data_IF_606106016025
#
_entry.id   IF_606106016025
#
_cell.length_a   1.000
_cell.length_b   1.000
_cell.length_c   1.000
_cell.angle_alpha   90.00
_cell.angle_beta   90.00
_cell.angle_gamma   90.00
#
_symmetry.space_group_name_H-M   'P 1'
#
loop_
_entity.id
_entity.type
_entity.pdbx_description
1 polymer ?
#
# COMPACT_ATOMS: atom_id res chain seq x y z
N UNK A 1 -30.42 -3.99 0.23
CA UNK A 1 -29.96 -2.97 1.58
C UNK A 1 -28.56 -2.76 1.85
N UNK A 2 -27.30 -3.76 1.61
CA UNK A 2 -25.95 -3.23 1.56
C UNK A 2 -25.23 -2.29 0.56
N UNK A 3 -25.70 -2.25 -0.56
CA UNK A 3 -25.68 -1.76 -1.50
C UNK A 3 -26.51 -0.53 -1.57
N UNK A 4 -27.90 -0.19 -1.23
CA UNK A 4 -28.82 0.99 -1.37
C UNK A 4 -27.63 2.00 -0.12
N UNK A 5 -27.19 1.26 0.86
CA UNK A 5 -26.15 2.07 1.71
C UNK A 5 -24.77 2.34 1.34
N UNK A 6 -24.19 1.87 0.84
CA UNK A 6 -23.15 1.95 0.10
C UNK A 6 -22.98 2.93 -1.36
N UNK A 7 -24.03 2.77 -1.69
CA UNK A 7 -24.08 3.85 -2.54
C UNK A 7 -24.10 5.44 -2.06
N UNK A 8 -24.83 5.56 -0.90
CA UNK A 8 -24.62 7.06 -0.51
C UNK A 8 -23.24 7.64 0.18
N UNK A 9 -22.30 6.26 0.15
CA UNK A 9 -21.16 6.86 0.50
C UNK A 9 -20.12 6.83 -1.07
N UNK A 10 -20.78 6.88 -2.25
CA UNK A 10 -20.28 7.26 -3.48
C UNK A 10 -19.61 8.58 -3.30
N UNK A 11 -18.55 8.83 -3.77
CA UNK A 11 -17.46 10.25 -3.86
C UNK A 11 -17.24 10.90 -1.90
N UNK A 12 -17.83 10.12 -1.66
CA UNK A 12 -17.15 10.41 0.19
C UNK A 12 -16.34 9.57 0.45
N UNK A 13 -16.15 8.56 -0.06
CA UNK A 13 -14.91 7.70 0.26
C UNK A 13 -14.44 7.13 -0.87
N UNK A 14 -12.81 6.26 -0.65
CA UNK A 14 -12.30 5.93 -1.72
C UNK A 14 -12.91 4.57 -2.08
N UNK A 15 -13.38 4.54 -3.42
CA UNK A 15 -13.71 3.18 -4.24
C UNK A 15 -13.03 1.52 -3.35
N UNK A 16 -11.84 1.45 -3.19
CA UNK A 16 -10.85 0.47 -2.44
C UNK A 16 -12.07 0.51 -0.87
N UNK A 17 -12.00 1.61 -0.16
CA UNK A 17 -12.98 2.03 0.57
C UNK A 17 -14.14 1.30 0.98
N UNK A 18 -14.97 1.39 0.08
CA UNK A 18 -16.15 0.70 -0.27
C UNK A 18 -16.16 -0.01 -0.44
N UNK A 19 -14.97 -0.91 -1.29
CA UNK A 19 -15.17 -2.15 -1.39
C UNK A 19 -14.63 -3.03 -0.21
N UNK A 20 -14.16 -2.85 0.13
CA UNK A 20 -13.70 -3.43 2.28
C UNK A 20 -15.02 -3.34 2.51
N UNK A 21 -16.03 -2.11 2.68
CA UNK A 21 -16.72 -2.32 3.85
C UNK A 21 -18.08 -3.40 3.42
N UNK A 22 -18.01 -3.05 1.98
CA UNK A 22 -19.01 -4.06 1.26
C UNK A 22 -18.43 -5.61 1.68
N UNK A 23 -17.28 -6.09 1.06
CA UNK A 23 -17.37 -7.32 1.64
C UNK A 23 -16.86 -7.82 2.99
N UNK A 24 -16.57 -6.28 3.97
CA UNK A 24 -16.62 -7.23 5.06
C UNK A 24 -18.11 -7.57 5.88
N UNK A 25 -18.90 -6.14 5.60
CA UNK A 25 -20.46 -6.38 6.10
C UNK A 25 -21.04 -7.79 5.39
N UNK A 26 -20.77 -8.40 4.20
CA UNK A 26 -21.81 -9.37 3.46
C UNK A 26 -20.78 -11.01 4.27
N UNK A 27 -19.62 -10.73 4.81
CA UNK A 27 -18.94 -12.03 5.77
C UNK A 27 -19.56 -12.15 6.68
N UNK A 28 -19.86 -10.90 7.53
CA UNK A 28 -21.01 -10.85 9.14
C UNK A 28 -21.83 -10.92 8.77
N UNK A 29 -22.65 -10.62 7.59
CA UNK A 29 -23.95 -11.11 7.65
C UNK A 29 -24.04 -12.40 7.04
N UNK A 30 -23.13 -13.41 6.34
CA UNK A 30 -23.28 -14.91 6.30
C UNK A 30 -22.89 -15.45 7.56
N UNK A 31 -22.01 -14.45 8.24
CA UNK A 31 -21.76 -15.70 10.03
C UNK A 31 -22.93 -15.17 10.42
N UNK A 32 -23.79 -14.18 10.72
CA UNK A 32 -25.04 -13.97 11.51
C UNK A 32 -25.96 -15.11 11.25
N UNK A 33 -26.04 -15.05 9.76
CA UNK A 33 -27.11 -16.41 9.02
C UNK A 33 -26.71 -18.10 9.27
N UNK A 34 -25.62 -18.30 9.34
CA UNK A 34 -24.94 -19.29 10.00
C UNK A 34 -25.80 -19.49 11.35
N UNK A 35 -25.15 -18.52 12.17
CA UNK A 35 -25.40 -19.02 13.67
C UNK A 35 -26.96 -18.79 13.89
N UNK A 36 -27.62 -18.28 13.46
CA UNK A 36 -29.01 -17.89 13.35
C UNK A 36 -29.25 -16.42 14.27
N UNK A 37 -28.31 -15.64 13.92
CA UNK A 37 -28.30 -14.32 14.53
C UNK A 37 -28.59 -13.06 13.39
N UNK A 38 -29.44 -12.18 14.36
CA UNK A 38 -29.97 -11.03 13.26
C UNK A 38 -28.87 -10.38 12.82
N UNK A 39 -27.98 -9.56 11.87
CA UNK A 39 -27.17 -8.90 11.38
C UNK A 39 -27.22 -7.20 11.58
N UNK A 40 -28.54 -7.02 11.31
CA UNK A 40 -29.16 -5.93 11.97
C UNK A 40 -30.79 -6.35 13.00
N UNK A 41 -30.50 -5.42 13.85
CA UNK A 41 -30.01 -4.83 14.51
C UNK A 41 -28.41 -5.25 15.52
N UNK A 42 -27.16 -4.48 15.21
CA UNK A 42 -26.19 -5.35 15.29
C UNK A 42 -25.68 -5.66 16.92
N UNK A 43 -25.83 -6.41 17.34
CA UNK A 43 -25.62 -6.51 19.37
C UNK A 43 -24.30 -6.11 19.72
N UNK A 44 -23.92 -5.92 21.16
CA UNK A 44 -22.57 -6.17 21.27
C UNK A 44 -22.03 -7.73 21.56
N UNK A 45 -22.85 -8.64 21.69
CA UNK A 45 -22.94 -9.88 22.22
C UNK A 45 -22.45 -10.68 20.94
N UNK A 46 -23.32 -10.33 19.87
CA UNK A 46 -23.00 -10.96 18.17
C UNK A 46 -21.48 -10.50 17.61
N UNK A 47 -21.40 -9.06 18.29
CA UNK A 47 -20.34 -8.81 17.87
C UNK A 47 -18.79 -9.08 18.36
N UNK A 48 -18.48 -9.44 19.76
CA UNK A 48 -17.89 -9.66 20.65
C UNK A 48 -17.76 -11.26 19.98
N UNK A 49 -18.99 -11.98 19.61
CA UNK A 49 -18.57 -13.65 19.33
C UNK A 49 -17.88 -13.81 17.81
N UNK A 50 -18.32 -12.51 17.13
CA UNK A 50 -17.77 -12.54 15.92
C UNK A 50 -15.97 -11.75 15.63
N UNK A 51 -16.10 -11.51 16.57
CA UNK A 51 -14.24 -10.96 17.20
C UNK A 51 -13.74 -12.72 17.08
N UNK A 52 -14.27 -13.45 18.50
CA UNK A 52 -13.64 -14.53 19.16
C UNK A 52 -13.19 -15.76 17.79
N UNK A 53 -14.50 -15.79 16.86
CA UNK A 53 -14.53 -16.49 15.36
C UNK A 53 -13.55 -15.90 14.65
N UNK A 54 -13.53 -14.97 14.29
CA UNK A 54 -12.36 -14.05 13.36
C UNK A 54 -10.99 -14.40 14.14
N UNK A 55 -11.11 -14.47 15.55
CA UNK A 55 -9.78 -14.77 15.88
C UNK A 55 -9.25 -16.47 15.88
N UNK A 56 -9.80 -17.42 15.28
CA UNK A 56 -9.43 -18.43 15.02
C UNK A 56 -9.41 -18.55 13.75
N UNK A 57 -9.29 -17.37 12.85
CA UNK A 57 -9.12 -17.55 11.07
C UNK A 57 -7.86 -16.50 10.64
N UNK A 58 -7.91 -15.62 11.26
CA UNK A 58 -7.83 -14.16 10.52
C UNK A 58 -6.47 -13.53 11.60
N UNK A 59 -5.63 -12.75 11.29
CA UNK A 59 -4.59 -12.05 11.62
C UNK A 59 -5.44 -10.97 12.27
N UNK A 60 -4.91 -10.21 13.02
CA UNK A 60 -5.50 -9.39 14.27
C UNK A 60 -5.77 -7.84 13.64
N UNK A 61 -4.85 -7.53 12.68
CA UNK A 61 -5.00 -6.21 11.98
C UNK A 61 -6.01 -6.12 10.77
N UNK A 62 -6.78 -7.35 10.50
CA UNK A 62 -7.55 -7.81 9.75
C UNK A 62 -9.25 -7.66 10.16
N UNK A 63 -9.15 -8.17 11.75
CA UNK A 63 -9.90 -8.09 12.61
C UNK A 63 -10.46 -7.07 12.82
N UNK A 64 -9.29 -5.95 13.38
CA UNK A 64 -9.77 -4.67 13.80
C UNK A 64 -10.41 -3.56 12.60
N UNK A 65 -9.66 -3.90 11.21
CA UNK A 65 -10.04 -3.40 10.26
C UNK A 65 -11.69 -3.84 10.36
N UNK A 66 -12.06 -5.07 9.61
CA UNK A 66 -13.13 -5.51 9.54
C UNK A 66 -14.56 -4.85 10.84
N UNK A 67 -14.12 -5.09 12.23
CA UNK A 67 -14.85 -4.41 13.31
C UNK A 67 -14.69 -2.90 13.13
N UNK A 68 -14.21 -2.11 12.56
CA UNK A 68 -14.27 -0.65 11.88
C UNK A 68 -14.66 -0.37 11.10
N UNK A 69 -14.89 -1.02 10.09
CA UNK A 69 -15.82 -1.52 8.94
C UNK A 69 -17.28 -1.54 9.35
N UNK A 70 -17.32 -2.58 10.09
CA UNK A 70 -18.48 -2.43 10.50
C UNK A 70 -19.59 -1.79 11.20
N UNK A 71 -18.67 -1.06 12.29
CA UNK A 71 -19.27 0.08 13.19
C UNK A 71 -19.01 1.40 12.20
N UNK A 72 -18.54 1.91 11.09
CA UNK A 72 -18.45 2.63 10.30
C UNK A 72 -20.00 2.80 9.43
N UNK A 73 -19.92 1.38 8.69
CA UNK A 73 -21.34 1.41 8.23
C UNK A 73 -22.52 1.08 8.87
N UNK A 74 -22.67 1.06 10.17
CA UNK A 74 -23.43 0.82 10.98
C UNK A 74 -23.99 2.19 11.11
N UNK A 75 -22.83 3.01 11.71
CA UNK A 75 -22.94 4.40 11.77
C UNK A 75 -23.89 5.44 10.79
N UNK A 76 -23.37 5.31 9.56
CA UNK A 76 -23.68 5.94 8.64
C UNK A 76 -24.66 5.86 8.30
N UNK A 77 -25.51 4.61 8.56
CA UNK A 77 -26.58 4.18 7.99
C UNK A 77 -27.51 4.50 9.54
N UNK A 78 -27.36 4.73 9.83
CA UNK A 78 -28.47 5.31 11.54
C UNK A 78 -28.81 4.13 11.97
N UNK A 79 -27.79 2.78 12.16
CA UNK A 79 -28.04 1.71 12.92
C UNK A 79 -27.17 1.75 14.19
N UNK A 80 -27.52 1.53 15.46
CA UNK A 80 -26.53 1.35 16.68
C UNK A 80 -25.67 0.88 15.86
N UNK A 81 -24.39 1.18 16.63
CA UNK A 81 -22.78 0.69 16.27
C UNK A 81 -22.25 -0.01 17.99
N UNK A 82 -22.00 -1.03 17.53
CA UNK A 82 -22.03 -2.18 19.29
C UNK A 82 -20.58 -1.89 19.57
N UNK A 83 -20.00 -1.84 18.44
CA UNK A 83 -18.35 -1.81 18.54
C UNK A 83 -17.36 -1.09 19.58
N UNK A 84 -18.14 -0.04 19.84
CA UNK A 84 -17.19 0.10 21.61
C UNK A 84 -18.28 0.06 22.64
N UNK A 85 -18.90 -1.08 22.38
CA UNK A 85 -19.24 -1.60 24.00
C UNK A 85 -18.43 -2.49 24.60
N UNK A 86 -18.60 -3.07 25.85
CA UNK A 86 -17.45 -3.08 26.84
C UNK A 86 -17.25 -4.57 25.99
N UNK A 87 -18.26 -5.30 26.22
CA UNK A 87 -18.47 -6.84 25.65
C UNK A 87 -17.27 -6.49 24.17
N UNK A 88 -17.30 -6.17 22.99
CA UNK A 88 -16.19 -5.95 21.84
C UNK A 88 -15.32 -5.95 22.56
N UNK A 89 -14.72 -4.21 23.10
CA UNK A 89 -13.97 -4.05 23.65
C UNK A 89 -12.71 -5.38 24.47
N UNK A 90 -13.72 -5.98 25.43
CA UNK A 90 -13.01 -7.13 25.95
C UNK A 90 -12.62 -8.16 24.59
N UNK A 91 -13.62 -8.54 23.76
CA UNK A 91 -13.03 -9.63 22.67
C UNK A 91 -11.91 -9.24 21.95
N UNK A 92 -11.76 -7.66 21.91
CA UNK A 92 -10.55 -7.61 20.89
C UNK A 92 -9.35 -7.83 21.79
N UNK A 93 -9.47 -7.23 23.13
CA UNK A 93 -8.25 -7.09 24.54
C UNK A 93 -7.80 -8.71 24.27
N UNK A 94 -9.12 -9.74 24.15
CA UNK A 94 -8.80 -11.22 24.29
C UNK A 94 -8.10 -11.37 23.45
N UNK A 95 -8.65 -11.05 21.81
CA UNK A 95 -7.86 -11.96 20.16
C UNK A 95 -6.34 -11.16 20.47
N UNK A 96 -6.13 -10.10 20.89
CA UNK A 96 -4.68 -9.48 20.60
C UNK A 96 -4.19 -10.26 21.62
N UNK A 97 -4.19 -10.64 23.08
CA UNK A 97 -3.59 -11.44 23.73
C UNK A 97 -3.51 -13.23 23.56
N UNK A 98 -4.13 -13.89 22.49
CA UNK A 98 -4.31 -15.16 22.10
C UNK A 98 -3.52 -14.80 20.53
N UNK A 99 -3.76 -13.97 19.68
CA UNK A 99 -2.95 -14.16 18.48
C UNK A 99 -1.81 -12.51 18.01
N UNK A 100 -1.81 -12.08 19.34
CA UNK A 100 -0.93 -10.96 19.27
C UNK A 100 -1.28 -9.90 17.88
N UNK A 101 -0.36 -8.42 18.23
CA UNK A 101 -0.64 -7.36 17.36
C UNK A 101 0.49 -7.32 16.46
N UNK A 102 1.63 -7.77 16.59
CA UNK A 102 2.72 -7.94 15.27
C UNK A 102 2.45 -7.80 14.21
N UNK A 103 2.91 -6.74 13.12
CA UNK A 103 2.67 -7.07 11.80
C UNK A 103 4.00 -7.49 11.46
N UNK A 104 3.81 -8.13 10.60
CA UNK A 104 5.26 -8.65 9.92
C UNK A 104 5.35 -7.69 8.69
N UNK A 105 6.31 -6.81 9.33
CA UNK A 105 7.14 -5.64 7.91
C UNK A 105 7.39 -6.35 6.12
N UNK A 106 7.29 -5.91 5.29
CA UNK A 106 8.00 -6.07 4.82
C UNK A 106 9.25 -6.16 4.63
N UNK A 107 9.42 -7.29 3.71
CA UNK A 107 10.89 -7.16 3.55
C UNK A 107 11.92 -5.64 2.67
N UNK A 108 13.11 -5.27 3.10
CA UNK A 108 13.38 -4.04 2.61
C UNK A 108 13.92 -4.68 0.99
N UNK A 109 13.38 -3.38 0.44
CA UNK A 109 14.28 -3.28 -0.60
C UNK A 109 15.42 -2.25 -0.43
N UNK A 110 16.40 -2.76 -0.42
CA UNK A 110 17.77 -1.86 0.39
C UNK A 110 18.21 -1.48 -0.91
N UNK A 111 19.57 -0.86 -1.02
CA UNK A 111 20.50 -0.27 -1.96
C UNK A 111 21.01 -1.59 -2.91
N UNK A 112 21.80 -2.22 -2.01
CA UNK A 112 22.23 -3.33 -2.33
C UNK A 112 21.58 -4.34 -3.15
N UNK A 113 20.35 -4.89 -2.70
CA UNK A 113 19.22 -5.96 -3.71
C UNK A 113 18.83 -4.99 -4.87
N UNK A 114 18.62 -3.87 -4.62
CA UNK A 114 18.13 -2.66 -6.08
C UNK A 114 19.14 -2.86 -7.03
N UNK A 115 20.48 -3.01 -6.38
CA UNK A 115 21.57 -2.80 -7.68
C UNK A 115 21.69 -4.28 -8.40
N UNK A 116 21.26 -5.32 -7.29
CA UNK A 116 21.33 -6.49 -8.04
C UNK A 116 20.19 -7.15 -9.24
N UNK A 117 18.78 -6.28 -8.24
CA UNK A 117 17.84 -6.65 -9.60
C UNK A 117 17.71 -5.64 -10.74
N UNK A 118 18.55 -4.54 -10.47
CA UNK A 118 18.80 -3.21 -11.63
C UNK A 118 19.64 -4.20 -12.87
N UNK A 119 20.65 -4.85 -12.21
CA UNK A 119 21.92 -5.15 -13.61
C UNK A 119 21.15 -6.56 -13.83
N UNK A 120 19.98 -7.04 -12.95
CA UNK A 120 19.25 -8.54 -13.34
C UNK A 120 18.06 -8.30 -14.86
N UNK A 121 17.93 -6.99 -14.95
CA UNK A 121 16.79 -6.43 -15.94
C UNK A 121 17.58 -6.67 -17.18
N UNK A 122 17.15 -7.16 -18.13
CA UNK A 122 17.27 -7.50 -19.64
C UNK A 122 17.20 -6.13 -20.40
N UNK A 123 17.44 -5.97 -21.92
CA UNK A 123 17.67 -4.98 -22.49
C UNK A 123 16.19 -5.01 -23.23
N UNK A 124 15.68 -5.82 -22.55
CA UNK A 124 13.97 -5.61 -23.52
C UNK A 124 12.82 -4.60 -23.25
N UNK A 125 11.92 -3.97 -23.38
CA UNK A 125 11.02 -3.25 -23.27
C UNK A 125 10.81 -3.51 -21.98
N UNK A 126 10.25 -4.91 -21.60
CA UNK A 126 9.52 -5.26 -20.26
C UNK A 126 11.43 -5.22 -19.14
N UNK A 127 12.00 -5.69 -19.53
CA UNK A 127 13.43 -5.42 -18.68
C UNK A 127 13.22 -3.31 -18.54
N UNK A 128 13.27 -3.11 -19.25
CA UNK A 128 13.61 -1.42 -19.08
C UNK A 128 12.43 -0.91 -18.45
N UNK A 129 11.42 -0.90 -18.77
CA UNK A 129 10.27 -0.65 -17.52
C UNK A 129 10.29 -1.34 -15.95
N UNK A 130 11.46 -2.31 -16.33
CA UNK A 130 11.02 -3.03 -14.73
C UNK A 130 12.58 -1.98 -14.19
N UNK A 131 13.56 -1.66 -14.60
CA UNK A 131 14.17 -0.74 -14.34
C UNK A 131 13.80 1.01 -14.02
N UNK A 132 12.86 1.14 -14.74
CA UNK A 132 12.33 2.25 -14.50
C UNK A 132 11.48 2.00 -13.21
N UNK A 133 10.24 0.99 -13.07
CA UNK A 133 9.69 0.72 -11.50
C UNK A 133 10.75 0.31 -10.25
N UNK A 134 11.59 -0.05 -10.37
CA UNK A 134 13.24 -0.17 -9.06
C UNK A 134 13.33 0.90 -8.79
N UNK A 135 14.14 2.04 -9.98
CA UNK A 135 14.19 3.05 -9.36
C UNK A 135 13.54 4.10 -8.49
N UNK A 136 12.32 4.38 -9.69
CA UNK A 136 11.29 5.51 -9.16
C UNK A 136 10.55 4.90 -8.02
N UNK A 137 10.20 3.43 -7.61
CA UNK A 137 10.09 3.16 -6.21
C UNK A 137 10.82 3.46 -5.14
N UNK A 138 12.70 3.31 -5.17
CA UNK A 138 12.98 3.33 -4.35
C UNK A 138 13.15 5.36 -4.06
N UNK A 139 13.47 5.60 -5.13
CA UNK A 139 13.91 6.99 -4.41
C UNK A 139 13.04 8.14 -4.56
N UNK A 140 11.42 7.84 -5.32
CA UNK A 140 10.46 8.47 -4.66
C UNK A 140 9.55 7.87 -3.41
N UNK A 141 10.16 6.31 -2.76
CA UNK A 141 9.31 6.06 -1.64
C UNK A 141 7.68 5.95 -1.81
N UNK A 142 7.44 5.73 -2.97
CA UNK A 142 5.94 5.82 -2.89
C UNK A 142 4.93 4.82 -2.81
N UNK A 143 3.81 4.71 -2.14
CA UNK A 143 2.87 3.79 -2.43
C UNK A 143 2.84 3.34 -3.39
N UNK A 144 2.48 1.93 -4.18
CA UNK A 144 2.29 1.29 -5.18
C UNK A 144 1.10 2.21 -5.80
N UNK A 145 0.23 2.31 -5.58
CA UNK A 145 -0.71 3.33 -6.48
C UNK A 145 -0.73 4.32 -6.40
N UNK A 146 0.61 5.23 -5.65
CA UNK A 146 0.85 6.62 -5.98
C UNK A 146 2.10 6.60 -7.25
N UNK A 147 2.81 5.66 -6.94
CA UNK A 147 3.77 4.83 -8.01
C UNK A 147 3.14 4.59 -9.47
N UNK A 148 2.36 3.65 -9.50
CA UNK A 148 1.38 3.17 -10.69
C UNK A 148 0.98 4.78 -11.44
N UNK A 149 0.16 6.32 -10.50
CA UNK A 149 -0.10 6.80 -11.21
C UNK A 149 0.79 7.98 -11.63
N UNK A 150 1.97 7.73 -11.48
CA UNK A 150 2.90 8.90 -12.22
C UNK A 150 2.77 8.89 -13.79
N UNK A 151 2.90 10.17 -14.11
CA UNK A 151 2.27 10.64 -15.70
C UNK A 151 4.09 11.17 -15.83
N UNK A 152 4.21 10.86 -17.21
CA UNK A 152 5.27 11.78 -18.05
C UNK A 152 5.19 13.51 -17.46
N UNK A 153 3.68 13.99 -17.43
CA UNK A 153 3.55 15.34 -17.57
C UNK A 153 3.93 15.59 -15.94
N UNK A 154 4.09 14.88 -15.05
CA UNK A 154 4.24 15.01 -13.63
C UNK A 154 6.07 15.29 -13.80
N UNK A 155 6.72 14.67 -14.49
CA UNK A 155 8.07 15.21 -14.49
C UNK A 155 8.70 16.78 -14.53
N UNK A 156 9.12 17.39 -13.50
CA UNK A 156 9.48 18.81 -13.37
C UNK A 156 10.90 18.92 -12.94
N UNK A 157 10.78 20.26 -12.71
CA UNK A 157 12.45 20.87 -11.54
C UNK A 157 12.06 21.36 -10.58
N UNK A 158 12.28 20.81 -9.59
CA UNK A 158 12.48 21.46 -8.47
C UNK A 158 13.12 22.25 -8.10
N UNK A 159 13.05 23.37 -6.88
CA UNK A 159 13.42 25.04 -6.70
C UNK A 159 14.76 25.16 -6.96
N UNK A 160 15.69 24.10 -7.00
CA UNK A 160 17.37 24.20 -7.43
C UNK A 160 17.40 23.57 -8.84
N UNK A 161 16.26 23.88 -9.62
CA UNK A 161 16.79 23.38 -10.87
C UNK A 161 16.77 21.77 -11.46
N UNK A 162 17.30 21.14 -10.22
CA UNK A 162 17.46 19.57 -10.27
C UNK A 162 16.29 18.99 -10.47
N UNK A 163 16.39 17.52 -11.39
CA UNK A 163 14.92 16.93 -12.00
C UNK A 163 14.10 16.48 -10.42
N UNK A 164 13.23 16.30 -10.74
CA UNK A 164 12.29 16.06 -9.97
C UNK A 164 10.61 15.71 -10.11
N UNK A 165 9.87 14.86 -9.46
CA UNK A 165 8.71 14.38 -10.26
C UNK A 165 8.21 15.02 -9.21
N UNK A 166 6.53 15.62 -9.48
CA UNK A 166 5.35 16.35 -8.86
C UNK A 166 4.08 14.77 -8.36
N UNK A 167 3.93 14.88 -7.34
CA UNK A 167 3.15 13.76 -6.31
C UNK A 167 2.01 15.08 -6.29
N UNK A 168 0.74 14.52 -7.30
CA UNK A 168 -0.43 15.56 -7.18
C UNK A 168 -1.24 15.39 -6.17
N UNK A 169 -1.76 13.99 -5.94
CA UNK A 169 -2.08 13.06 -4.82
C UNK A 169 -1.83 12.12 -4.19
N UNK A 170 -2.05 11.92 -2.70
CA UNK A 170 -1.68 10.52 -2.27
C UNK A 170 -2.87 10.71 -0.88
N UNK A 171 -2.56 9.21 -0.54
CA UNK A 171 -3.68 8.80 0.79
C UNK A 171 -3.67 10.00 1.40
N UNK A 172 -3.09 10.40 2.15
CA UNK A 172 -2.76 11.67 3.06
C UNK A 172 -3.00 12.66 2.45
N UNK A 173 -3.21 13.44 1.36
CA UNK A 173 -3.22 14.71 0.45
C UNK A 173 -4.29 14.10 -0.59
N UNK A 174 -5.66 14.12 -0.31
CA UNK A 174 -6.68 13.33 -1.14
C UNK A 174 -7.23 14.87 -1.62
N UNK A 175 -7.20 16.08 -1.03
CA UNK A 175 -7.28 17.51 -1.68
C UNK A 175 -6.24 18.37 -3.10
N UNK A 176 -5.27 16.94 -3.16
CA UNK A 176 -4.10 17.39 -4.01
C UNK A 176 -3.40 19.09 -4.03
N UNK A 177 -3.29 19.41 -2.54
CA UNK A 177 -1.94 20.14 -2.47
C UNK A 177 -0.49 20.08 -2.89
N UNK A 178 -0.37 18.51 -3.26
CA UNK A 178 0.82 18.29 -4.34
C UNK A 178 1.86 18.46 -3.52
N UNK A 179 3.17 17.26 -4.02
CA UNK A 179 4.37 17.29 -3.40
C UNK A 179 5.86 17.25 -4.61
N UNK A 180 6.68 17.88 -4.18
CA UNK A 180 7.68 17.87 -5.23
C UNK A 180 8.67 16.54 -4.91
N UNK A 181 8.73 16.34 -5.15
CA UNK A 181 9.93 14.93 -4.87
C UNK A 181 11.22 15.03 -5.81
N UNK A 182 12.87 15.26 -5.09
CA UNK A 182 13.30 15.12 -6.23
C UNK A 182 14.01 13.52 -6.62
N UNK A 183 14.60 13.48 -7.74
CA UNK A 183 14.25 12.54 -8.17
C UNK A 183 16.20 12.39 -8.70
N UNK A 184 16.94 11.28 -8.84
CA UNK A 184 18.64 11.33 -9.39
C UNK A 184 18.57 11.76 -10.88
N UNK A 185 19.54 12.33 -11.50
CA UNK A 185 19.95 12.37 -12.75
C UNK A 185 19.91 11.08 -13.84
N UNK A 186 20.31 9.93 -12.85
CA UNK A 186 19.95 9.04 -13.37
C UNK A 186 18.71 8.01 -13.71
N UNK A 187 17.72 8.34 -12.58
CA UNK A 187 16.38 8.09 -12.89
C UNK A 187 15.83 8.74 -13.97
N UNK A 188 16.37 10.24 -14.16
CA UNK A 188 15.86 11.32 -15.09
C UNK A 188 16.35 10.50 -16.95
N UNK A 189 17.44 10.70 -16.24
CA UNK A 189 17.72 10.32 -18.18
C UNK A 189 16.92 8.67 -18.27
N UNK A 190 16.64 7.62 -17.52
CA UNK A 190 16.21 6.55 -17.49
C UNK A 190 14.95 6.89 -18.24
N UNK A 191 13.95 8.05 -17.31
CA UNK A 191 12.80 8.45 -17.64
C UNK A 191 12.63 8.86 -18.68
N UNK A 192 13.04 9.87 -19.46
CA UNK A 192 13.73 10.38 -20.66
C UNK A 192 13.83 8.94 -21.82
N UNK A 193 14.71 8.41 -21.82
CA UNK A 193 15.03 7.01 -22.46
C UNK A 193 13.71 5.90 -22.71
N UNK A 194 12.71 5.86 -21.64
CA UNK A 194 12.05 5.03 -21.24
C UNK A 194 10.63 6.20 -21.95
N UNK A 195 10.61 7.27 -21.96
CA UNK A 195 9.72 7.89 -22.89
C UNK A 195 9.72 7.68 -24.13
N UNK A 196 11.03 8.06 -25.19
CA UNK A 196 11.08 7.59 -26.27
C UNK A 196 11.14 6.84 -27.03
N UNK A 197 10.79 5.08 -26.32
CA UNK A 197 10.38 4.28 -26.49
C UNK A 197 9.04 4.12 -27.05
N UNK A 198 7.75 4.58 -25.35
CA UNK A 198 6.73 4.26 -25.59
C UNK A 198 5.60 5.27 -25.82
N UNK A 199 5.99 6.42 -25.57
CA UNK A 199 4.99 7.59 -25.87
C UNK A 199 5.31 9.18 -25.11
N UNK A 200 5.40 10.19 -25.35
CA UNK A 200 5.48 11.46 -24.64
C UNK A 200 4.64 11.73 -23.95
N UNK A 201 3.09 11.19 -23.18
CA UNK A 201 2.56 11.49 -22.50
C UNK A 201 2.06 10.03 -21.51
N UNK A 202 1.26 10.34 -20.76
CA UNK A 202 0.57 9.76 -20.01
C UNK A 202 1.19 8.76 -18.92
N UNK A 203 0.69 7.81 -18.80
CA UNK A 203 1.21 6.89 -17.31
C UNK A 203 2.93 6.41 -17.96
N UNK A 204 3.83 7.04 -16.48
CA UNK A 204 5.13 6.24 -16.96
C UNK A 204 5.33 4.98 -16.79
N UNK A 205 4.36 4.50 -15.94
CA UNK A 205 4.40 2.85 -16.24
C UNK A 205 3.37 1.87 -16.42
N UNK A 206 3.47 1.23 -17.54
CA UNK A 206 2.71 0.65 -18.28
C UNK A 206 2.80 -0.79 -18.28
N UNK A 207 2.03 -1.81 -18.40
CA UNK A 207 1.76 -2.51 -18.63
C UNK A 207 1.62 -3.32 -20.27
N UNK A 208 2.65 -4.42 -20.31
CA UNK A 208 3.02 -5.07 -21.48
C UNK A 208 2.73 -6.23 -21.27
N UNK A 209 2.26 -6.68 -22.25
CA UNK A 209 1.24 -7.90 -22.75
C UNK A 209 2.56 -8.83 -23.49
N UNK A 210 2.50 -10.29 -23.73
CA UNK A 210 3.39 -11.39 -24.04
C UNK A 210 3.80 -11.03 -25.25
N UNK A 211 3.06 -10.38 -26.37
CA UNK A 211 3.46 -9.94 -27.37
C UNK A 211 4.05 -8.11 -27.49
N UNK A 212 4.32 -7.61 -26.14
CA UNK A 212 5.04 -6.54 -26.30
C UNK A 212 4.37 -5.54 -25.84
N UNK A 213 2.75 -5.48 -26.45
CA UNK A 213 2.13 -4.03 -26.64
C UNK A 213 1.72 -3.62 -25.35
N UNK A 214 1.94 -2.56 -25.24
CA UNK A 214 1.65 -1.60 -24.22
C UNK A 214 0.07 -1.43 -24.03
N UNK A 215 -0.33 -1.62 -22.26
CA UNK A 215 -1.24 -0.91 -21.77
C UNK A 215 -1.23 0.27 -21.50
N UNK A 216 -2.78 0.63 -21.02
CA UNK A 216 -2.52 2.22 -20.66
C UNK A 216 -1.90 2.49 -19.79
N UNK A 217 -1.75 1.72 -18.51
CA UNK A 217 -1.02 1.95 -17.07
C UNK A 217 -0.93 0.39 -16.31
N UNK A 218 0.24 0.41 -15.49
CA UNK A 218 0.26 -0.56 -14.71
C UNK A 218 -0.57 -0.91 -13.52
N UNK A 219 -1.52 -1.92 -13.35
CA UNK A 219 -2.20 -2.08 -12.16
C UNK A 219 -1.26 -2.10 -11.18
N UNK A 220 -1.47 -1.29 -9.74
CA UNK A 220 -1.08 -0.80 -8.76
C UNK A 220 -0.45 -2.72 -8.19
N UNK A 221 -1.66 -3.47 -7.60
CA UNK A 221 -1.28 -5.01 -7.42
C UNK A 221 -0.21 -5.92 -7.89
N UNK A 222 0.39 -5.32 -9.51
CA UNK A 222 1.66 -5.91 -10.50
C UNK A 222 2.31 -5.57 -9.98
N UNK A 223 2.96 -4.75 -9.68
CA UNK A 223 3.82 -3.97 -8.48
C UNK A 223 4.85 -5.02 -7.70
N UNK A 224 3.92 -5.43 -7.19
CA UNK A 224 4.54 -6.95 -5.87
C UNK A 224 4.96 -8.05 -7.08
N UNK A 225 3.84 -8.63 -8.13
CA UNK A 225 3.87 -9.13 -8.99
C UNK A 225 5.42 -9.21 -9.69
N UNK A 226 5.42 -7.96 -10.03
CA UNK A 226 6.74 -7.89 -10.91
C UNK A 226 7.97 -8.20 -10.04
N UNK A 227 7.96 -7.40 -8.48
CA UNK A 227 9.10 -7.37 -7.54
C UNK A 227 9.21 -9.02 -6.98
N UNK A 228 8.16 -9.81 -7.25
CA UNK A 228 8.45 -11.37 -7.05
C UNK A 228 9.29 -12.27 -8.18
N UNK A 229 9.13 -11.61 -9.12
CA UNK A 229 9.22 -12.43 -10.58
C UNK A 229 10.85 -11.79 -10.79
N UNK A 230 11.00 -10.76 -10.72
CA UNK A 230 12.35 -10.62 -10.51
C UNK A 230 13.50 -11.12 -9.54
N UNK A 231 12.76 -11.16 -8.54
CA UNK A 231 13.28 -11.56 -6.94
C UNK A 231 13.26 -13.60 -7.09
N UNK A 232 12.99 -14.21 -8.08
CA UNK A 232 12.67 -15.05 -8.20
C UNK A 232 13.98 -15.18 -9.12
N UNK A 233 14.11 -14.45 -10.38
CA UNK A 233 14.98 -14.61 -11.38
C UNK A 233 16.52 -14.59 -10.81
N UNK A 234 16.35 -13.72 -9.88
CA UNK A 234 17.99 -13.71 -8.83
C UNK A 234 18.40 -15.30 -8.25
N UNK A 235 17.32 -16.18 -8.32
CA UNK A 235 17.62 -17.13 -7.59
C UNK A 235 17.28 -17.44 -6.28
N UNK A 236 17.43 -16.43 -5.14
CA UNK A 236 17.07 -15.74 -4.45
C UNK A 236 16.33 -17.02 -3.42
N UNK A 237 16.77 -17.08 -1.94
CA UNK A 237 16.08 -18.70 -1.26
C UNK A 237 14.89 -18.02 -1.19
N UNK A 238 14.42 -20.13 -1.35
CA UNK A 238 12.70 -19.54 -1.00
C UNK A 238 12.18 -19.28 0.05
N UNK A 239 13.20 -19.34 1.12
CA UNK A 239 12.64 -18.53 2.40
C UNK A 239 12.93 -17.40 2.89
N UNK A 240 13.73 -16.37 1.72
CA UNK A 240 13.13 -15.32 2.21
C UNK A 240 11.75 -14.65 1.54
N UNK A 241 11.56 -13.08 2.61
CA UNK A 241 10.23 -13.10 2.52
C UNK A 241 9.94 -11.74 0.93
N UNK A 242 8.58 -12.20 0.72
CA UNK A 242 8.75 -11.88 -0.63
C UNK A 242 8.59 -10.29 -0.69
N UNK A 243 9.25 -10.07 -1.90
CA UNK A 243 8.95 -8.38 -1.86
C UNK A 243 7.81 -7.94 -2.26
N UNK A 244 7.60 -6.71 -1.94
CA UNK A 244 6.25 -6.17 -2.15
C UNK A 244 6.34 -4.32 -2.64
N UNK A 245 5.89 -3.41 -2.91
CA UNK A 245 5.53 -2.45 -3.08
C UNK A 245 5.68 -1.26 -1.96
N UNK A 246 5.69 -1.82 -0.38
CA UNK A 246 6.18 -1.59 0.83
C UNK A 246 7.87 -2.14 0.61
N UNK A 247 8.34 -2.93 -0.07
CA UNK A 247 9.96 -2.62 0.09
C UNK A 247 10.58 -1.39 0.22
N UNK A 248 10.17 -1.22 -0.86
CA UNK A 248 11.00 0.20 -1.89
C UNK A 248 10.91 0.89 -0.50
N UNK A 249 9.59 1.38 0.61
CA UNK A 249 9.80 2.32 1.16
C UNK A 249 10.46 2.10 2.96
N UNK A 250 10.88 0.41 3.41
CA UNK A 250 11.34 -0.07 4.20
C UNK A 250 12.89 0.05 3.40
N UNK A 251 13.18 -0.12 2.68
CA UNK A 251 14.64 -0.38 2.45
C UNK A 251 15.20 0.85 2.23
N UNK A 252 14.70 2.02 1.32
CA UNK A 252 15.41 3.03 0.88
C UNK A 252 15.30 3.94 2.42
N UNK A 253 13.96 3.85 3.51
CA UNK A 253 14.16 4.71 4.54
C UNK A 253 15.29 4.01 5.66
N UNK A 254 16.16 2.52 5.18
CA UNK A 254 16.85 2.23 6.12
C UNK A 254 17.77 2.36 5.58
N UNK A 255 17.99 2.78 4.56
CA UNK A 255 19.25 3.31 3.36
C UNK A 255 19.94 4.77 4.19
N UNK A 256 18.90 5.26 4.16
CA UNK A 256 19.07 6.63 4.35
C UNK A 256 19.48 7.11 6.12
N UNK A 257 18.83 6.50 7.20
CA UNK A 257 19.01 5.88 8.21
C UNK A 257 20.28 5.85 8.57
N UNK A 258 20.89 4.59 7.53
CA UNK A 258 22.61 3.80 7.47
C UNK A 258 23.18 5.72 7.18
N UNK A 259 22.78 6.39 6.42
CA UNK A 259 23.21 7.49 5.94
C UNK A 259 23.35 8.84 7.03
N UNK A 260 23.05 8.47 7.95
CA UNK A 260 22.93 9.03 8.94
C UNK A 260 21.88 10.27 8.82
N UNK A 261 21.00 9.97 7.80
CA UNK A 261 19.86 11.36 7.79
C UNK A 261 18.86 11.10 8.90
N UNK A 262 18.67 12.64 9.11
CA UNK A 262 17.98 12.84 10.75
C UNK A 262 16.45 12.08 10.10
N UNK A 263 15.56 11.87 11.12
CA UNK A 263 13.78 11.60 10.99
C UNK A 263 13.44 12.24 10.20
N UNK A 264 13.47 13.63 10.72
CA UNK A 264 12.22 14.55 10.13
C UNK A 264 12.55 14.93 8.28
N UNK A 265 13.84 14.65 7.91
CA UNK A 265 14.21 14.14 6.48
C UNK A 265 13.34 13.35 5.79
N UNK A 266 13.76 11.57 6.36
CA UNK A 266 13.58 10.70 6.11
C UNK A 266 11.76 10.40 6.11
N UNK A 267 11.21 11.08 6.89
CA UNK A 267 9.38 11.22 7.10
C UNK A 267 9.33 12.39 5.70
N UNK A 268 10.08 13.72 5.90
CA UNK A 268 9.41 14.04 4.91
C UNK A 268 9.66 13.15 3.05
N UNK A 269 10.65 12.72 3.05
CA UNK A 269 11.00 11.58 1.67
C UNK A 269 9.46 10.52 1.67
N UNK A 270 9.42 10.11 2.81
CA UNK A 270 8.54 8.62 2.76
C UNK A 270 7.04 9.57 3.19
N UNK A 271 7.05 10.58 3.40
CA UNK A 271 5.57 11.08 3.29
C UNK A 271 4.90 10.56 4.52
N UNK A 272 5.68 10.82 5.64
CA UNK A 272 4.82 10.09 6.75
C UNK A 272 4.72 11.36 7.57
N UNK A 273 3.65 11.31 8.16
CA UNK A 273 3.06 12.47 9.17
C UNK A 273 3.43 12.65 10.41
N UNK A 274 3.51 11.23 11.14
CA UNK A 274 4.13 10.83 12.56
C UNK A 274 5.24 10.08 12.79
N UNK A 275 5.78 10.22 14.15
CA UNK A 275 7.22 9.52 14.07
C UNK A 275 7.12 7.95 14.39
N UNK A 276 5.73 7.74 14.87
CA UNK A 276 5.41 6.61 15.08
C UNK A 276 5.35 5.51 14.06
N UNK A 277 4.99 6.44 12.76
CA UNK A 277 4.54 5.71 11.44
C UNK A 277 6.07 5.32 10.34
N UNK A 278 6.78 6.25 11.07
CA UNK A 278 8.25 6.45 10.38
C UNK A 278 8.97 5.27 11.03
N UNK A 279 9.09 5.36 12.46
CA UNK A 279 9.47 4.38 13.24
C UNK A 279 9.22 2.74 12.87
N UNK A 280 7.79 2.39 12.72
CA UNK A 280 7.36 1.52 12.28
C UNK A 280 8.29 0.80 11.05
N UNK A 281 8.52 1.37 10.43
CA UNK A 281 9.24 1.30 9.02
C UNK A 281 10.54 0.83 8.93
N UNK A 282 11.27 1.86 10.42
CA UNK A 282 12.71 1.45 10.76
C UNK A 282 13.15 0.48 12.40
N UNK A 283 12.06 0.07 12.51
CA UNK A 283 11.79 -0.64 13.71
C UNK A 283 13.00 -2.21 13.63
N UNK A 284 13.31 -2.71 12.15
CA UNK A 284 14.37 -3.61 12.19
C UNK A 284 15.56 -3.75 11.52
N UNK A 285 15.89 -2.17 11.97
CA UNK A 285 17.28 -1.87 12.16
C UNK A 285 17.97 -2.12 13.18
N UNK A 286 18.98 -2.97 13.08
CA UNK A 286 19.62 -3.15 14.07
C UNK A 286 21.15 -2.33 13.96
N UNK A 287 21.48 -1.89 15.25
CA UNK A 287 22.24 -0.99 15.86
C UNK A 287 23.73 -1.85 16.13
#
# INVERSE_FOLDING_TARGET
>A
MIDDILAKFDGAFAKNTIRAYRSDFIQYQAWCSHNNIDSIPATADAMAQYVDYLATIRKSATIRRRINSLGTVLKLSKHHDPTKQPEVILAIKRMHRKIGRAQQQAAPLAKPLLNQLLSNCDNSLRGLRNKVLLRLGYETMRRRSELCAFKFEDICKGANGKPAIRLNFSKTDQFGAGKILPISQELFDLLEKWRSMISDEGYILRSINRHGHFGNNLHPASVSTVLKGLQKDLKMDSDEQPLSGHSFRVGAALDLLEQGEPLERIMLRGGWQTDSTAMSYLRNWIV
#
